data_IF_725494016942
#
_entry.id   IF_725494016942
#
_cell.length_a   1.000
_cell.length_b   1.000
_cell.length_c   1.000
_cell.angle_alpha   90.00
_cell.angle_beta   90.00
_cell.angle_gamma   90.00
#
_symmetry.space_group_name_H-M   'P 1'
#
loop_
_entity.id
_entity.type
_entity.pdbx_description
1 polymer ?
#
# COMPACT_ATOMS: atom_id res chain seq x y z
N UNK A 1 -5.39 12.91 60.98
CA UNK A 1 -6.65 12.86 59.74
C UNK A 1 -5.91 13.84 58.47
N UNK A 2 -6.07 13.17 57.51
CA UNK A 2 -5.90 13.94 56.43
C UNK A 2 -5.27 13.19 55.04
N UNK A 3 -6.02 12.14 54.66
CA UNK A 3 -5.48 11.79 53.42
C UNK A 3 -6.08 11.85 52.08
N UNK A 4 -4.91 12.80 51.66
CA UNK A 4 -4.66 13.10 50.62
C UNK A 4 -4.32 12.40 49.19
N UNK A 5 -5.83 12.01 48.63
CA UNK A 5 -5.62 11.24 47.77
C UNK A 5 -4.89 11.74 46.48
N UNK A 6 -4.04 10.91 46.40
CA UNK A 6 -3.61 10.76 44.89
C UNK A 6 -4.64 10.42 43.54
N UNK A 7 -4.84 11.82 42.53
CA UNK A 7 -5.75 10.95 41.86
C UNK A 7 -4.71 10.87 40.32
N UNK A 8 -4.62 9.67 40.11
CA UNK A 8 -4.14 9.02 38.44
C UNK A 8 -4.88 8.91 37.44
N UNK A 9 -4.76 9.71 36.61
CA UNK A 9 -5.35 10.16 35.57
C UNK A 9 -4.70 9.30 34.43
N UNK A 10 -5.12 8.15 33.89
CA UNK A 10 -5.21 7.03 33.08
C UNK A 10 -5.45 7.80 31.51
N UNK A 11 -4.36 8.66 30.87
CA UNK A 11 -4.48 9.03 29.64
C UNK A 11 -4.62 7.78 28.59
N UNK A 12 -6.24 7.02 28.66
CA UNK A 12 -5.43 6.02 27.42
C UNK A 12 -5.76 6.58 25.95
N UNK A 13 -4.55 6.53 25.25
CA UNK A 13 -4.03 6.46 23.70
C UNK A 13 -4.35 5.45 23.02
N UNK A 14 -5.94 4.96 23.21
CA UNK A 14 -6.44 4.58 21.76
C UNK A 14 -5.95 5.07 20.67
N UNK A 15 -4.52 4.66 20.08
CA UNK A 15 -4.31 4.71 18.93
C UNK A 15 -5.37 4.18 17.56
N UNK A 16 -5.62 4.93 17.44
CA UNK A 16 -6.79 4.36 16.40
C UNK A 16 -5.44 4.39 14.93
N UNK A 17 -5.41 3.32 14.75
CA UNK A 17 -4.60 3.36 13.15
C UNK A 17 -5.36 4.02 12.40
N UNK A 18 -5.30 4.86 11.93
CA UNK A 18 -5.59 5.60 10.61
C UNK A 18 -4.98 5.70 9.67
N UNK A 19 -5.74 4.98 9.00
CA UNK A 19 -4.63 4.47 7.60
C UNK A 19 -4.58 5.91 6.83
N UNK A 20 -3.02 6.47 7.00
CA UNK A 20 -2.69 7.71 6.05
C UNK A 20 -3.56 7.85 4.62
N UNK A 21 -3.50 8.83 4.03
CA UNK A 21 -3.77 8.73 2.45
C UNK A 21 -2.90 8.09 1.55
N UNK A 22 -3.76 6.98 0.45
CA UNK A 22 -3.48 5.53 -0.06
C UNK A 22 -4.18 5.97 -1.20
N UNK A 23 -3.14 5.79 -2.61
CA UNK A 23 -2.83 6.12 -3.99
C UNK A 23 -1.87 6.81 -4.49
N UNK A 24 -2.10 7.16 -6.14
CA UNK A 24 -1.28 8.10 -6.35
C UNK A 24 -1.15 9.29 -6.21
N UNK A 25 0.07 10.18 -6.30
CA UNK A 25 0.46 11.29 -5.64
C UNK A 25 1.92 11.38 -6.63
N UNK A 26 2.23 11.20 -7.62
CA UNK A 26 3.04 11.58 -8.62
C UNK A 26 2.42 12.16 -9.73
N UNK A 27 1.88 12.85 -10.11
CA UNK A 27 1.17 13.33 -11.25
C UNK A 27 2.65 13.48 -12.16
N UNK A 28 3.44 13.80 -12.01
CA UNK A 28 4.35 14.33 -13.17
C UNK A 28 5.08 13.08 -13.09
N UNK A 29 5.18 11.92 -12.75
CA UNK A 29 5.84 10.53 -13.15
C UNK A 29 5.40 10.23 -14.50
N UNK A 30 5.95 9.99 -15.10
CA UNK A 30 5.68 9.38 -16.81
C UNK A 30 4.61 8.14 -16.83
N UNK A 31 4.14 7.44 -17.64
CA UNK A 31 3.42 6.55 -17.48
C UNK A 31 4.40 4.94 -17.91
N UNK A 32 4.94 5.25 -18.18
CA UNK A 32 6.43 4.43 -18.34
C UNK A 32 7.24 4.27 -17.55
N UNK A 33 6.86 5.21 -16.39
CA UNK A 33 7.85 5.55 -15.32
C UNK A 33 7.02 4.78 -14.26
N UNK A 34 5.45 4.99 -14.31
CA UNK A 34 4.85 3.72 -13.24
C UNK A 34 4.73 2.81 -13.56
N UNK A 35 4.68 2.31 -14.91
CA UNK A 35 4.87 0.64 -14.78
C UNK A 35 6.28 0.04 -14.94
N UNK A 36 7.36 0.52 -14.92
CA UNK A 36 8.09 0.53 -13.77
C UNK A 36 8.58 -0.06 -12.60
N UNK A 37 7.67 0.84 -11.80
CA UNK A 37 7.75 1.09 -10.26
C UNK A 37 6.38 -0.04 -9.83
N UNK A 38 6.03 -0.19 -10.81
CA UNK A 38 4.80 -1.49 -10.77
C UNK A 38 5.13 -2.86 -11.24
N UNK A 39 6.14 -3.22 -11.86
CA UNK A 39 7.18 -3.90 -12.19
C UNK A 39 7.87 -4.42 -10.56
N UNK A 40 8.92 -3.54 -10.23
CA UNK A 40 9.22 -3.40 -9.09
C UNK A 40 8.66 -3.84 -7.63
N UNK A 41 7.77 -3.18 -7.89
CA UNK A 41 6.41 -3.91 -7.09
C UNK A 41 6.60 -4.81 -6.83
N UNK A 42 5.59 -5.82 -7.86
CA UNK A 42 5.34 -6.46 -8.16
C UNK A 42 6.31 -7.80 -7.84
N UNK A 43 7.75 -7.49 -7.82
CA UNK A 43 9.12 -8.38 -7.67
C UNK A 43 8.96 -8.61 -6.09
N UNK A 44 8.74 -7.27 -5.56
CA UNK A 44 9.20 -7.30 -4.16
C UNK A 44 7.83 -8.21 -3.68
N UNK A 45 6.44 -8.35 -4.00
CA UNK A 45 5.37 -8.84 -3.52
C UNK A 45 5.70 -10.02 -3.43
N UNK A 46 6.17 -10.45 -4.46
CA UNK A 46 6.16 -12.12 -5.02
C UNK A 46 7.42 -13.00 -4.24
N UNK A 47 8.57 -11.89 -3.78
CA UNK A 47 9.34 -12.13 -2.73
C UNK A 47 9.12 -12.65 -1.65
N UNK A 48 8.32 -11.96 -1.22
CA UNK A 48 7.71 -11.73 0.57
C UNK A 48 6.07 -12.26 0.51
N UNK A 49 5.43 -12.07 -0.10
CA UNK A 49 4.16 -12.49 0.07
C UNK A 49 3.53 -13.38 -0.97
N UNK A 50 3.97 -15.32 -1.39
CA UNK A 50 3.90 -15.55 -2.68
C UNK A 50 2.18 -15.65 -2.95
N UNK A 51 1.81 -15.83 -4.25
CA UNK A 51 0.12 -16.06 -4.34
C UNK A 51 -0.33 -16.92 -3.91
N UNK A 52 0.27 -17.90 -4.28
CA UNK A 52 -0.71 -19.22 -3.53
C UNK A 52 -0.85 -18.90 -1.97
N UNK A 53 -0.58 -18.17 -1.18
CA UNK A 53 -0.53 -18.02 0.13
C UNK A 53 -1.29 -16.86 0.79
N UNK A 54 -1.53 -16.04 -0.79
CA UNK A 54 -1.57 -14.21 0.23
C UNK A 54 -3.04 -14.18 -0.79
N UNK A 55 -4.37 -13.38 -0.28
CA UNK A 55 -5.06 -12.92 -1.16
C UNK A 55 -5.39 -11.44 -0.77
N UNK A 56 -4.83 -10.34 -1.81
CA UNK A 56 -4.65 -9.01 -0.88
C UNK A 56 -5.96 -8.42 -1.43
N UNK A 57 -6.51 -7.76 -0.42
CA UNK A 57 -7.52 -7.02 -0.52
C UNK A 57 -7.13 -5.44 -0.40
N UNK A 58 -7.79 -4.95 -1.95
CA UNK A 58 -7.31 -3.44 -2.09
C UNK A 58 -8.57 -2.66 -1.36
N UNK A 59 -8.08 -1.82 -0.74
CA UNK A 59 -9.04 -0.63 -0.26
C UNK A 59 -8.65 0.98 -0.77
N UNK A 60 -8.32 0.82 -1.98
CA UNK A 60 -8.62 1.91 -2.33
C UNK A 60 -9.00 1.38 -3.86
N UNK A 61 -9.76 3.12 -4.92
CA UNK A 61 -9.47 3.27 -6.12
C UNK A 61 -8.27 2.92 -6.69
N UNK A 62 -8.36 2.59 -8.31
CA UNK A 62 -7.11 2.21 -9.02
C UNK A 62 -7.20 2.42 -10.23
N UNK A 63 -7.93 3.79 -10.27
CA UNK A 63 -8.18 4.61 -11.79
C UNK A 63 -7.10 5.65 -12.24
N UNK A 64 -5.84 4.94 -11.26
CA UNK A 64 -4.38 5.57 -11.73
C UNK A 64 -3.53 5.07 -12.64
N UNK A 65 -2.56 5.83 -13.45
CA UNK A 65 -1.50 5.02 -14.09
C UNK A 65 -0.45 3.94 -13.87
N UNK A 66 -0.19 4.47 -12.16
CA UNK A 66 0.21 2.97 -11.21
C UNK A 66 -0.21 1.57 -10.98
N UNK A 67 -2.07 2.08 -10.37
CA UNK A 67 -2.54 1.30 -9.84
C UNK A 67 -2.91 0.31 -10.33
N UNK A 68 -3.48 0.51 -11.79
CA UNK A 68 -3.69 -0.34 -13.31
C UNK A 68 -3.12 -1.02 -13.56
N UNK A 69 -1.87 -0.94 -13.55
CA UNK A 69 -1.26 -1.99 -14.42
C UNK A 69 -0.11 -2.83 -13.41
N UNK A 70 -0.39 -2.23 -11.51
CA UNK A 70 0.12 -2.93 -11.04
C UNK A 70 -0.93 -3.79 -10.87
N UNK A 71 -2.52 -3.99 -10.88
CA UNK A 71 -3.36 -4.68 -10.43
C UNK A 71 -3.29 -5.80 -11.85
N UNK A 72 -3.45 -5.46 -13.29
CA UNK A 72 -2.80 -6.40 -13.96
C UNK A 72 -1.55 -7.44 -14.23
N UNK A 73 -0.61 -6.73 -13.23
CA UNK A 73 0.66 -7.50 -13.38
C UNK A 73 0.27 -8.40 -11.81
N UNK A 74 -0.05 -8.00 -11.10
CA UNK A 74 -0.47 -9.34 -9.78
C UNK A 74 -1.17 -9.96 -10.27
N UNK A 75 -2.17 -9.99 -11.02
CA UNK A 75 -3.06 -11.14 -11.76
C UNK A 75 -2.48 -11.90 -12.61
N UNK A 76 -1.76 -11.62 -13.10
CA UNK A 76 -0.79 -11.83 -14.31
C UNK A 76 0.36 -13.21 -13.56
N UNK A 77 0.39 -13.00 -12.53
CA UNK A 77 1.21 -13.19 -11.06
C UNK A 77 0.43 -14.70 -10.53
N UNK A 78 -0.92 -15.00 -10.44
CA UNK A 78 -1.39 -15.84 -9.91
C UNK A 78 -2.18 -14.91 -8.29
N UNK A 79 -2.21 -13.74 -8.40
CA UNK A 79 -2.66 -13.09 -6.90
C UNK A 79 -4.18 -13.18 -7.19
N UNK A 80 -4.40 -13.92 -6.04
CA UNK A 80 -6.02 -13.34 -5.48
C UNK A 80 -6.18 -11.99 -5.59
N UNK A 81 -6.52 -10.77 -6.26
CA UNK A 81 -6.72 -9.60 -5.83
C UNK A 81 -8.47 -9.17 -5.61
N UNK A 82 -8.36 -8.71 -4.71
CA UNK A 82 -9.96 -7.96 -4.49
C UNK A 82 -10.08 -6.56 -4.57
N UNK A 83 -10.60 -5.90 -5.46
CA UNK A 83 -10.89 -4.42 -5.32
C UNK A 83 -12.24 -4.38 -4.56
N UNK A 84 -12.26 -3.52 -3.19
CA UNK A 84 -13.76 -2.86 -2.51
C UNK A 84 -14.14 -2.03 -3.67
N UNK A 85 -15.86 -2.96 -3.95
CA UNK A 85 -16.84 -1.95 -4.37
C UNK A 85 -16.73 -0.32 -3.93
N UNK A 86 -16.63 0.69 -4.75
CA UNK A 86 -17.64 1.62 -4.07
C UNK A 86 -18.83 1.39 -4.36
N UNK A 87 -19.07 1.28 -3.02
CA UNK A 87 -20.42 1.49 -2.61
C UNK A 87 -21.53 0.43 -3.40
N UNK A 88 -21.48 -0.69 -3.05
CA UNK A 88 -22.79 -1.28 -3.50
C UNK A 88 -22.87 -3.03 -3.76
N UNK A 89 -21.58 -3.11 -3.61
CA UNK A 89 -21.59 -5.65 -4.26
C UNK A 89 -21.41 -6.14 -2.62
N UNK A 90 -22.62 -6.26 -2.27
CA UNK A 90 -23.09 -7.14 -1.29
C UNK A 90 -22.92 -8.48 -1.92
N UNK A 91 -21.83 -8.55 -2.39
CA UNK A 91 -21.77 -10.52 -2.88
C UNK A 91 -21.42 -11.00 -1.74
N UNK A 92 -21.90 -12.04 -1.14
CA UNK A 92 -21.44 -13.11 -0.14
C UNK A 92 -19.94 -13.27 -0.08
N UNK A 93 -19.30 -14.02 -0.80
CA UNK A 93 -17.97 -14.11 -1.15
C UNK A 93 -17.55 -13.10 -1.06
N UNK A 94 -16.96 -12.12 -1.77
CA UNK A 94 -16.65 -10.06 -2.00
C UNK A 94 -16.23 -9.97 0.03
N UNK A 95 -17.50 -10.25 0.63
CA UNK A 95 -17.76 -10.09 2.25
C UNK A 95 -16.49 -11.37 2.93
N UNK A 96 -16.53 -12.35 2.66
CA UNK A 96 -15.92 -13.14 3.40
C UNK A 96 -14.41 -13.10 2.65
N UNK A 97 -14.14 -12.75 1.51
CA UNK A 97 -12.69 -12.34 0.97
C UNK A 97 -12.59 -11.28 2.02
N UNK A 98 -12.93 -10.23 2.33
CA UNK A 98 -12.79 -9.10 2.97
C UNK A 98 -12.53 -8.85 4.15
N UNK A 99 -13.12 -9.80 4.76
CA UNK A 99 -12.49 -10.61 6.51
C UNK A 99 -11.30 -11.08 6.37
N UNK A 100 -11.08 -12.70 5.44
CA UNK A 100 -9.66 -13.42 5.48
C UNK A 100 -8.33 -13.04 4.98
N UNK A 101 -8.66 -11.99 3.53
CA UNK A 101 -7.91 -11.31 2.91
C UNK A 101 -6.87 -10.67 3.59
N UNK A 102 -5.79 -10.47 2.90
CA UNK A 102 -4.60 -9.53 3.69
C UNK A 102 -4.91 -8.22 3.34
N UNK A 103 -5.26 -7.56 4.22
CA UNK A 103 -5.93 -5.41 3.90
C UNK A 103 -4.23 -5.37 3.14
N UNK A 104 -4.28 -4.99 1.65
CA UNK A 104 -3.22 -3.94 0.56
C UNK A 104 -3.83 -2.97 0.07
N UNK A 105 -2.44 -2.29 -0.31
CA UNK A 105 -2.62 -0.55 -0.87
C UNK A 105 -1.38 -0.08 -1.04
N UNK A 106 -1.29 0.99 -1.59
CA UNK A 106 -0.04 1.77 -2.32
C UNK A 106 -0.27 3.22 -1.69
N UNK A 107 1.08 3.59 -1.74
CA UNK A 107 1.19 5.47 -2.08
C UNK A 107 2.04 5.70 -2.62
N UNK A 108 2.39 5.90 -3.89
CA UNK A 108 3.42 6.51 -4.89
C UNK A 108 3.19 8.16 -4.67
N UNK A 109 4.15 8.36 -3.96
CA UNK A 109 4.43 10.08 -3.66
C UNK A 109 5.51 10.69 -4.66
N UNK A 110 5.37 12.25 -4.20
CA UNK A 110 6.53 12.83 -4.47
C UNK A 110 7.38 12.99 -3.08
N UNK A 111 8.83 12.46 -3.32
CA UNK A 111 9.46 12.61 -2.05
C UNK A 111 10.28 14.17 -2.02
N UNK A 112 10.38 14.68 -3.05
CA UNK A 112 10.90 15.89 -3.73
C UNK A 112 11.26 16.15 -5.06
N UNK A 113 11.96 16.98 -5.61
CA UNK A 113 12.13 17.30 -6.98
C UNK A 113 12.65 15.97 -7.16
N UNK A 114 12.28 16.03 -8.85
CA UNK A 114 12.71 14.24 -9.38
C UNK A 114 12.68 12.76 -8.65
N UNK A 115 12.35 13.12 -7.56
CA UNK A 115 12.71 12.15 -6.10
C UNK A 115 11.06 11.55 -6.09
N UNK A 116 10.63 9.90 -6.19
CA UNK A 116 9.76 9.67 -5.88
C UNK A 116 9.69 8.57 -4.90
N UNK A 117 8.75 7.92 -4.16
CA UNK A 117 7.96 7.11 -3.21
C UNK A 117 7.24 6.06 -3.62
N UNK A 118 7.18 4.79 -3.70
CA UNK A 118 6.12 3.88 -3.53
C UNK A 118 6.75 3.28 -1.80
N UNK A 119 5.57 3.21 -1.76
CA UNK A 119 4.78 2.48 0.15
C UNK A 119 3.42 1.62 -0.66
N UNK A 120 4.22 0.32 -0.04
CA UNK A 120 3.47 -1.01 -0.17
C UNK A 120 2.83 -1.50 1.29
N UNK A 121 1.46 -0.89 1.18
CA UNK A 121 0.76 -1.53 2.68
C UNK A 121 -0.02 -2.63 2.32
N UNK A 122 0.83 -3.79 3.28
CA UNK A 122 0.37 -5.31 3.43
C UNK A 122 0.11 -5.52 4.64
N UNK A 123 -1.15 -5.90 4.84
CA UNK A 123 -1.41 -6.22 6.90
C UNK A 123 -0.97 -5.36 7.45
N UNK A 124 -0.27 -5.36 8.56
CA UNK A 124 0.22 -4.41 9.42
C UNK A 124 1.41 -3.94 9.10
N UNK A 125 2.05 -4.49 7.81
CA UNK A 125 3.45 -4.39 7.65
C UNK A 125 3.30 -3.09 6.32
N UNK A 126 4.39 -2.52 5.99
CA UNK A 126 4.68 -1.58 5.14
C UNK A 126 6.03 -1.56 4.37
N UNK A 127 6.29 -1.68 3.10
CA UNK A 127 7.39 -1.75 2.39
C UNK A 127 7.87 -0.67 0.92
N UNK A 128 8.84 -0.16 1.38
CA UNK A 128 9.30 0.82 0.49
C UNK A 128 10.34 0.94 -0.20
N UNK A 129 10.53 1.92 -1.40
CA UNK A 129 11.67 1.91 -2.09
C UNK A 129 11.19 3.54 -2.49
N UNK A 130 12.55 4.30 -2.48
CA UNK A 130 13.09 5.63 -3.37
C UNK A 130 13.32 5.09 -4.74
N UNK A 131 13.04 6.32 -5.62
CA UNK A 131 13.66 6.31 -7.54
C UNK A 131 13.81 7.57 -7.07
N UNK A 132 15.27 8.04 -8.35
CA UNK A 132 15.35 9.08 -8.44
C UNK A 132 14.83 9.30 -10.30
N UNK A 133 14.47 10.21 -10.96
CA UNK A 133 14.10 10.18 -11.99
C UNK A 133 15.25 11.41 -12.91
N UNK A 134 16.04 11.26 -13.81
CA UNK A 134 17.28 11.90 -14.32
C UNK A 134 16.90 12.14 -15.72
N UNK A 135 16.96 12.78 -16.70
CA UNK A 135 16.38 12.93 -17.95
C UNK A 135 15.74 11.96 -18.71
N UNK A 136 14.74 11.87 -17.79
CA UNK A 136 13.57 10.87 -18.34
C UNK A 136 13.54 9.50 -18.07
N UNK A 137 14.65 9.52 -17.18
CA UNK A 137 14.74 8.14 -16.58
C UNK A 137 14.26 8.20 -15.26
N UNK A 138 13.77 6.89 -14.67
CA UNK A 138 13.35 6.36 -13.94
C UNK A 138 14.70 5.21 -13.26
N UNK A 139 15.53 5.51 -11.60
CA UNK A 139 15.78 4.72 -11.57
C UNK A 139 15.88 4.52 -9.81
N UNK A 140 15.80 3.68 -9.17
CA UNK A 140 15.87 3.06 -7.50
C UNK A 140 17.07 3.67 -6.96
N UNK A 141 17.00 4.17 -6.27
CA UNK A 141 18.34 5.13 -5.02
C UNK A 141 18.29 4.39 -4.10
N UNK A 142 17.25 3.29 -3.37
CA UNK A 142 17.28 2.60 -2.13
C UNK A 142 17.03 1.09 -2.06
N UNK A 143 17.38 0.40 -1.00
CA UNK A 143 16.87 -1.40 -1.14
C UNK A 143 15.40 -0.56 -0.80
N UNK A 144 14.79 -1.93 -0.46
CA UNK A 144 13.43 -2.62 -0.41
C UNK A 144 13.68 -1.98 1.40
N UNK A 145 12.76 -1.07 1.70
CA UNK A 145 12.84 -1.14 3.65
C UNK A 145 11.04 -1.58 3.73
N UNK A 146 11.16 -2.78 4.57
CA UNK A 146 10.05 -3.10 5.14
C UNK A 146 9.95 -2.99 6.99
N UNK A 147 8.63 -2.40 7.66
CA UNK A 147 8.27 -1.98 8.96
C UNK A 147 7.53 -3.03 8.76
N UNK A 148 7.01 -3.15 10.49
CA UNK A 148 6.28 -3.77 10.89
C UNK A 148 5.57 -3.07 11.99
#
# INVERSE_FOLDING_TARGET
>A
MKTSGLILVLALFAGCATQGPRGYYAASLSPASSAKVADDSVGQLLALYPPASTYLVLKQPTNDPYGTVLLGKLRSKGYAVMEMPTTGSNSGKAAVMATVGTDFGYVLDQAGTGRYRVTLNVGTQSISRIYVETNGRLDAVSFWVKRS
#
